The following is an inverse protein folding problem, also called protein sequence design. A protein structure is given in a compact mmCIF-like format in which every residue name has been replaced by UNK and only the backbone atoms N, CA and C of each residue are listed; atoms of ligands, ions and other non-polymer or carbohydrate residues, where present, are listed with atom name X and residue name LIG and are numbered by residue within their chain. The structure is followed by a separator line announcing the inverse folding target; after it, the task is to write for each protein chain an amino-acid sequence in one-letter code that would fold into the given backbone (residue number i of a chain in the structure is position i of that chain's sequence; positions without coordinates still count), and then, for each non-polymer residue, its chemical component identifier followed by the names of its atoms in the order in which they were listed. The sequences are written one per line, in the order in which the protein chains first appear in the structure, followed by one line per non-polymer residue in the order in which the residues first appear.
data_IF_530629255292
#
_entry.id   IF_530629255292
#
_cell.length_a   1.000
_cell.length_b   1.000
_cell.length_c   1.000
_cell.angle_alpha   90.00
_cell.angle_beta   90.00
_cell.angle_gamma   90.00
#
_symmetry.space_group_name_H-M   'P 1'
#
loop_
_entity.id
_entity.type
_entity.pdbx_description
1 polymer ?
#
# COMPACT_ATOMS: atom_id res chain seq x y z
N UNK A 1 -13.23 22.34 21.53
CA UNK A 1 -12.49 22.50 19.69
C UNK A 1 -12.69 20.87 19.66
N UNK A 2 -12.99 20.49 19.06
CA UNK A 2 -13.29 19.03 18.32
C UNK A 2 -12.43 18.86 17.36
N UNK A 3 -11.18 18.44 17.99
CA UNK A 3 -10.01 17.84 16.85
C UNK A 3 -10.13 17.14 15.93
N UNK A 4 -10.76 17.90 14.33
CA UNK A 4 -11.23 16.87 13.30
C UNK A 4 -10.28 16.15 12.85
N UNK A 5 -10.20 14.69 13.02
CA UNK A 5 -9.22 13.53 13.02
C UNK A 5 -9.32 13.69 11.16
N UNK A 6 -7.80 14.25 10.63
CA UNK A 6 -7.59 13.93 9.24
C UNK A 6 -8.06 12.85 8.67
N UNK A 7 -9.07 13.15 7.70
CA UNK A 7 -9.96 11.73 7.23
C UNK A 7 -7.92 10.90 6.54
N UNK A 8 -8.62 9.48 6.43
CA UNK A 8 -7.53 9.00 5.63
C UNK A 8 -8.30 8.49 4.08
N UNK A 9 -7.77 8.58 3.10
CA UNK A 9 -8.58 7.91 1.96
C UNK A 9 -7.30 6.85 1.74
N UNK A 10 -8.52 5.38 1.65
CA UNK A 10 -7.85 4.15 1.77
C UNK A 10 -8.32 3.75 0.09
N UNK A 11 -7.89 2.66 -0.01
CA UNK A 11 -8.22 2.04 -1.77
C UNK A 11 -9.55 2.03 -1.76
N UNK A 12 -10.59 1.35 -0.87
CA UNK A 12 -11.45 1.33 -0.81
C UNK A 12 -12.70 2.57 -0.98
N UNK A 13 -12.01 3.61 -0.47
CA UNK A 13 -12.75 4.35 -0.34
C UNK A 13 -12.76 5.14 -1.84
N UNK A 14 -11.77 5.09 -2.65
CA UNK A 14 -11.33 5.43 -4.04
C UNK A 14 -12.89 4.74 -5.31
N UNK A 15 -13.49 3.38 -4.54
CA UNK A 15 -14.02 2.84 -5.30
C UNK A 15 -15.01 2.97 -5.59
N UNK A 16 -15.92 4.45 -4.61
CA UNK A 16 -16.75 5.11 -4.94
C UNK A 16 -17.51 6.27 -6.28
N UNK A 17 -15.70 6.57 -6.80
CA UNK A 17 -15.68 7.33 -7.93
C UNK A 17 -16.33 6.59 -9.16
N UNK A 18 -16.80 6.43 -8.87
CA UNK A 18 -17.68 4.93 -9.93
C UNK A 18 -17.77 5.60 -11.91
N UNK A 19 -17.61 7.25 -11.64
CA UNK A 19 -17.55 7.50 -12.91
C UNK A 19 -16.28 8.34 -13.63
N UNK A 20 -15.06 7.71 -12.62
CA UNK A 20 -13.82 8.45 -13.39
C UNK A 20 -13.23 6.90 -13.09
N UNK A 21 -13.47 5.71 -12.73
CA UNK A 21 -12.58 4.40 -12.40
C UNK A 21 -12.34 3.96 -13.78
N UNK A 22 -11.49 3.84 -14.42
CA UNK A 22 -10.85 2.77 -15.90
C UNK A 22 -11.23 1.54 -15.33
N UNK A 23 -10.11 0.89 -13.98
CA UNK A 23 -10.68 -0.15 -13.42
C UNK A 23 -10.55 -0.23 -12.29
N UNK A 24 -10.99 -1.70 -11.64
CA UNK A 24 -10.74 -1.60 -10.22
C UNK A 24 -10.26 -3.13 -9.47
N UNK A 25 -9.96 -3.44 -8.65
CA UNK A 25 -9.67 -5.08 -8.08
C UNK A 25 -9.24 -4.64 -6.65
N UNK A 26 -9.24 -5.91 -5.84
CA UNK A 26 -8.87 -5.50 -4.35
C UNK A 26 -7.86 -4.92 -4.13
N UNK A 27 -6.63 -4.86 -5.03
CA UNK A 27 -5.20 -4.36 -4.92
C UNK A 27 -5.12 -3.03 -5.42
N UNK A 28 -5.92 -2.35 -6.45
CA UNK A 28 -5.18 -1.85 -7.47
C UNK A 28 -6.58 -0.50 -8.16
N UNK A 29 -6.64 0.55 -8.05
CA UNK A 29 -7.74 1.37 -8.87
C UNK A 29 -6.75 2.25 -9.82
N UNK A 30 -7.55 2.12 -11.30
CA UNK A 30 -7.02 3.26 -12.15
C UNK A 30 -8.32 4.21 -12.23
N UNK A 31 -7.74 5.57 -12.38
CA UNK A 31 -9.33 6.42 -12.26
C UNK A 31 -8.33 7.93 -13.19
N UNK A 32 -9.40 8.09 -13.84
CA UNK A 32 -9.39 9.01 -14.95
C UNK A 32 -8.67 10.78 -14.35
N UNK A 33 -9.03 10.93 -13.03
CA UNK A 33 -9.27 12.78 -12.27
C UNK A 33 -8.84 12.46 -11.30
N UNK A 34 -7.52 13.19 -11.28
CA UNK A 34 -7.25 13.56 -9.34
C UNK A 34 -8.26 14.58 -9.19
N UNK A 35 -8.71 15.48 -9.80
CA UNK A 35 -9.37 16.02 -8.99
C UNK A 35 -10.71 16.16 -8.79
N UNK A 36 -11.44 15.25 -8.91
CA UNK A 36 -12.65 14.59 -8.44
C UNK A 36 -12.07 14.18 -6.99
N UNK A 37 -11.32 13.48 -6.89
CA UNK A 37 -10.97 12.92 -5.46
C UNK A 37 -10.71 13.96 -4.68
N UNK A 38 -9.91 15.21 -5.05
CA UNK A 38 -9.07 16.17 -4.13
C UNK A 38 -10.39 17.12 -3.69
N UNK A 39 -11.68 17.03 -4.42
CA UNK A 39 -12.71 17.93 -4.32
C UNK A 39 -13.64 17.61 -3.37
N UNK A 40 -13.65 16.06 -3.53
CA UNK A 40 -14.94 15.50 -2.70
C UNK A 40 -14.15 15.38 -1.07
N UNK A 41 -12.83 15.32 -1.20
CA UNK A 41 -11.76 14.96 0.40
C UNK A 41 -11.90 15.94 1.28
N UNK A 42 -12.59 17.17 1.64
CA UNK A 42 -12.22 18.63 2.35
C UNK A 42 -10.90 19.20 2.35
N UNK A 43 -9.86 19.50 1.53
CA UNK A 43 -8.97 20.09 1.58
C UNK A 43 -7.66 19.48 1.93
N UNK A 44 -7.54 18.46 3.37
CA UNK A 44 -6.73 18.01 3.78
C UNK A 44 -6.43 16.62 3.95
N UNK A 45 -6.21 15.51 3.30
CA UNK A 45 -6.48 14.07 3.46
C UNK A 45 -5.38 13.31 3.67
N UNK A 46 -4.97 12.35 4.89
CA UNK A 46 -3.51 11.38 4.62
C UNK A 46 -3.68 9.98 4.00
N UNK A 47 -3.17 9.29 2.99
CA UNK A 47 -2.98 8.89 2.10
C UNK A 47 -2.83 7.17 2.60
N UNK A 48 -4.14 6.63 2.48
CA UNK A 48 -3.61 4.92 3.27
C UNK A 48 -3.16 4.08 1.97
N UNK A 49 -3.05 4.54 0.86
CA UNK A 49 -2.69 3.83 -0.05
C UNK A 49 -1.13 4.66 -1.21
N UNK A 50 -0.78 3.75 -2.02
CA UNK A 50 0.33 4.58 -2.48
C UNK A 50 -0.69 5.15 -4.04
N UNK A 51 -0.29 6.23 -4.52
CA UNK A 51 -0.83 6.71 -5.66
C UNK A 51 0.08 7.57 -6.59
N UNK A 52 -0.13 6.75 -7.90
CA UNK A 52 0.20 7.46 -8.49
C UNK A 52 -0.26 8.43 -9.56
N UNK A 53 0.03 9.69 -9.77
CA UNK A 53 -0.69 10.97 -10.62
C UNK A 53 -0.14 11.23 -11.70
N UNK A 54 -0.27 10.72 -13.08
CA UNK A 54 0.27 11.19 -14.56
C UNK A 54 -0.23 12.43 -14.74
N UNK A 55 0.35 13.75 -14.78
CA UNK A 55 -0.33 14.69 -15.69
C UNK A 55 0.06 14.70 -17.02
N UNK A 56 -1.31 14.57 -17.78
CA UNK A 56 -1.51 14.12 -19.76
C UNK A 56 -1.63 15.84 -19.86
N UNK A 57 -2.27 16.11 -18.81
CA UNK A 57 -2.23 17.75 -19.63
C UNK A 57 -2.58 18.84 -18.43
N UNK A 58 -2.03 20.06 -18.82
CA UNK A 58 -2.27 21.36 -17.76
C UNK A 58 -0.82 21.15 -16.73
N UNK A 59 -1.32 22.41 -15.95
CA UNK A 59 -0.64 22.11 -14.41
C UNK A 59 -1.78 22.76 -13.41
N UNK A 60 -0.92 22.26 -12.12
CA UNK A 60 -1.49 22.58 -10.98
C UNK A 60 -0.51 22.26 -9.65
N UNK A 61 -0.58 23.50 -8.88
CA UNK A 61 0.20 23.26 -7.51
C UNK A 61 -0.66 22.18 -6.83
N UNK A 62 -0.19 21.89 -6.44
CA UNK A 62 -0.70 20.29 -4.93
C UNK A 62 0.03 20.08 -3.75
N UNK A 63 -0.21 20.34 -2.33
CA UNK A 63 0.62 20.41 -1.73
C UNK A 63 0.78 19.24 -1.23
N UNK A 64 1.77 18.93 -0.62
CA UNK A 64 2.04 17.48 -0.24
C UNK A 64 3.02 17.40 0.60
N UNK A 65 2.76 16.86 1.98
CA UNK A 65 3.71 17.03 3.20
C UNK A 65 3.81 18.01 3.81
N UNK A 66 2.88 19.78 3.37
CA UNK A 66 3.49 20.62 3.92
C UNK A 66 4.01 21.61 2.59
N UNK A 67 4.91 21.03 1.72
CA UNK A 67 4.93 21.54 0.57
C UNK A 67 4.50 21.81 -0.32
N UNK A 68 4.66 23.23 -1.26
CA UNK A 68 3.58 23.27 -2.12
C UNK A 68 4.92 22.53 -3.95
N UNK A 69 4.30 21.69 -4.46
CA UNK A 69 5.24 21.50 -5.51
C UNK A 69 4.19 21.61 -7.26
N UNK A 70 4.52 22.13 -7.99
CA UNK A 70 4.33 22.16 -9.41
C UNK A 70 3.77 20.62 -10.06
N UNK A 71 2.88 20.06 -10.33
CA UNK A 71 2.58 18.94 -11.14
C UNK A 71 1.63 19.93 -12.29
N UNK A 72 2.86 19.27 -13.28
CA UNK A 72 2.66 19.79 -14.64
C UNK A 72 2.75 18.67 -15.56
N UNK A 73 2.42 18.87 -17.09
CA UNK A 73 2.34 18.06 -18.52
C UNK A 73 3.72 17.50 -18.36
N UNK A 74 4.05 16.04 -18.52
CA UNK A 74 4.88 15.52 -18.54
C UNK A 74 5.80 15.41 -17.14
N UNK A 75 5.11 15.11 -15.75
CA UNK A 75 5.57 15.20 -14.50
C UNK A 75 4.52 13.79 -14.17
N UNK A 76 5.01 13.25 -13.49
CA UNK A 76 4.20 12.26 -12.24
C UNK A 76 4.39 12.58 -11.12
N UNK A 77 3.24 12.94 -9.86
CA UNK A 77 3.40 13.04 -8.53
C UNK A 77 2.97 11.27 -8.16
N UNK A 78 4.29 10.87 -7.64
CA UNK A 78 3.76 9.59 -6.51
C UNK A 78 4.36 9.80 -5.20
N UNK A 79 2.66 10.06 -4.45
CA UNK A 79 2.69 9.80 -3.40
C UNK A 79 2.53 8.76 -2.60
N UNK A 80 3.08 8.15 -1.32
CA UNK A 80 3.65 7.05 -0.33
C UNK A 80 2.86 7.38 0.24
N UNK A 81 2.36 5.55 0.60
CA UNK A 81 1.29 5.90 1.98
C UNK A 81 1.64 6.47 2.99
N UNK A 82 0.68 7.05 3.68
CA UNK A 82 1.36 8.50 5.03
C UNK A 82 1.14 9.77 4.47
N UNK A 83 1.57 9.90 2.99
CA UNK A 83 1.40 11.45 2.68
C UNK A 83 0.13 12.46 3.10
N UNK A 84 0.11 13.25 3.37
CA UNK A 84 -0.73 14.42 3.83
C UNK A 84 -1.04 15.10 2.45
N UNK A 85 -2.07 15.38 1.55
CA UNK A 85 -2.26 15.88 0.37
C UNK A 85 -3.11 17.14 0.98
N UNK A 86 -3.21 18.31 0.43
CA UNK A 86 -4.35 19.02 0.44
C UNK A 86 -4.39 19.79 -1.02
N UNK A 87 -5.82 19.87 -1.29
CA UNK A 87 -6.48 20.83 -2.64
C UNK A 87 -6.54 21.95 -1.95
N UNK A 88 -5.65 22.72 -3.48
CA UNK A 88 -6.19 24.25 -3.56
C UNK A 88 -6.88 24.06 -4.27
N UNK A 89 -8.18 24.84 -3.88
CA UNK A 89 -9.68 24.68 -4.66
C UNK A 89 -9.94 25.52 -5.85
N UNK A 90 -8.31 25.89 -6.59
CA UNK A 90 -8.70 26.92 -7.58
C UNK A 90 -8.18 26.63 -8.83
N UNK A 91 -9.05 26.48 -9.62
CA UNK A 91 -8.87 27.00 -11.39
C UNK A 91 -8.12 26.73 -12.52
N UNK A 92 -7.11 25.58 -11.97
CA UNK A 92 -6.75 24.76 -12.94
C UNK A 92 -7.25 23.82 -13.57
N UNK A 93 -7.35 23.40 -15.04
CA UNK A 93 -7.99 21.87 -15.17
C UNK A 93 -6.84 21.46 -15.97
N UNK A 94 -6.44 19.88 -15.11
CA UNK A 94 -5.16 19.08 -15.04
C UNK A 94 -6.16 17.78 -15.68
N UNK A 95 -5.52 17.35 -16.63
CA UNK A 95 -5.94 15.97 -17.02
C UNK A 95 -4.68 15.33 -16.41
N UNK A 96 -5.62 14.35 -15.77
CA UNK A 96 -4.38 12.89 -15.05
C UNK A 96 -5.21 11.78 -15.23
N UNK A 97 -4.19 10.83 -14.84
CA UNK A 97 -4.39 9.42 -15.06
C UNK A 97 -4.02 9.23 -13.28
N UNK A 98 -4.72 8.43 -12.51
CA UNK A 98 -4.26 8.23 -11.31
C UNK A 98 -4.47 6.30 -11.05
N UNK A 99 -2.75 6.15 -11.04
CA UNK A 99 -2.70 4.79 -10.28
C UNK A 99 -2.60 4.41 -8.81
N UNK A 100 -3.50 3.89 -8.05
CA UNK A 100 -3.91 3.65 -6.67
C UNK A 100 -3.70 2.21 -6.53
N UNK A 101 -2.44 1.60 -5.25
CA UNK A 101 -2.34 0.82 -5.06
C UNK A 101 -2.24 0.59 -3.44
N UNK A 102 -2.82 -0.68 -3.30
CA UNK A 102 -3.24 -0.91 -1.68
C UNK A 102 -1.36 -1.30 -1.01
N UNK A 103 -1.16 -0.78 0.06
CA UNK A 103 -0.49 -0.78 0.94
C UNK A 103 0.41 -2.47 0.96
N UNK A 104 -0.85 -3.40 1.51
CA UNK A 104 -0.81 -4.67 1.15
C UNK A 104 0.20 -5.38 -0.28
N UNK A 105 -0.45 -4.99 -1.22
CA UNK A 105 0.15 -5.49 -2.52
C UNK A 105 1.36 -4.54 -2.78
N UNK A 106 1.16 -3.19 -2.30
CA UNK A 106 3.30 -2.76 -2.57
C UNK A 106 4.09 -3.62 -1.86
N UNK A 107 3.90 -3.59 -0.16
CA UNK A 107 4.64 -4.15 0.22
C UNK A 107 4.91 -5.92 0.33
N UNK A 108 3.95 -6.70 -0.31
CA UNK A 108 4.27 -8.04 -0.98
C UNK A 108 4.92 -7.84 -2.05
N UNK A 109 4.63 -6.72 -3.08
CA UNK A 109 5.48 -7.02 -4.41
C UNK A 109 7.07 -6.86 -4.22
N UNK A 110 6.84 -5.50 -3.50
CA UNK A 110 8.38 -4.74 -3.50
C UNK A 110 9.53 -5.55 -2.15
N UNK A 111 9.19 -6.55 -1.92
CA UNK A 111 10.08 -6.88 -0.73
C UNK A 111 11.13 -5.79 0.48
N UNK A 112 10.06 -5.25 0.84
CA UNK A 112 10.31 -4.35 1.80
C UNK A 112 11.87 -4.45 2.35
N UNK A 113 12.97 -4.39 1.30
CA UNK A 113 14.09 -4.26 1.87
C UNK A 113 15.01 -2.88 1.77
N UNK A 114 15.96 -2.47 1.97
CA UNK A 114 16.41 -1.34 2.19
C UNK A 114 16.35 0.08 1.27
N UNK A 115 16.48 -0.90 -0.24
CA UNK A 115 16.40 -0.23 -1.38
C UNK A 115 14.95 0.46 -1.51
N UNK A 116 14.18 -0.43 -1.41
CA UNK A 116 12.92 -0.16 -1.37
C UNK A 116 12.50 1.03 -0.53
N UNK A 117 12.79 0.84 1.19
CA UNK A 117 12.92 1.99 1.83
C UNK A 117 13.41 3.12 1.43
N UNK A 118 14.48 2.93 1.02
CA UNK A 118 15.28 4.17 0.22
C UNK A 118 14.51 5.30 -0.64
N UNK A 119 14.39 4.76 -1.90
CA UNK A 119 12.82 5.27 -2.48
C UNK A 119 11.67 5.47 -1.78
N UNK A 120 11.05 5.47 -1.02
CA UNK A 120 9.97 5.51 -0.60
C UNK A 120 10.22 7.21 0.48
N UNK A 121 11.73 6.49 0.95
CA UNK A 121 11.94 7.63 1.80
C UNK A 121 12.19 8.86 1.10
N UNK A 122 12.77 8.74 -0.07
CA UNK A 122 13.15 9.74 -1.22
C UNK A 122 11.62 10.43 -1.93
N UNK A 123 11.18 9.88 -1.88
CA UNK A 123 9.67 10.53 -2.65
C UNK A 123 8.87 11.04 -1.56
N UNK A 124 9.01 10.33 -0.79
CA UNK A 124 8.56 11.25 0.82
C UNK A 124 8.79 13.25 0.79
N UNK A 125 10.08 13.29 0.34
CA UNK A 125 10.84 14.29 0.20
C UNK A 125 10.57 14.98 -1.41
N UNK A 126 10.57 14.38 -2.12
CA UNK A 126 10.48 14.09 -3.80
C UNK A 126 8.88 13.95 -4.54
N UNK A 127 8.27 14.30 -4.49
CA UNK A 127 7.08 13.45 -4.85
C UNK A 127 6.82 13.67 -6.47
N UNK A 128 7.36 14.42 -6.99
CA UNK A 128 7.29 15.45 -8.41
C UNK A 128 8.50 14.61 -9.16
N UNK A 129 8.50 13.36 -10.02
CA UNK A 129 9.51 12.96 -11.22
C UNK A 129 8.81 13.69 -12.16
N UNK A 130 10.27 13.89 -13.38
CA UNK A 130 10.00 13.72 -14.88
C UNK A 130 9.93 12.68 -15.65
N UNK A 131 8.58 12.62 -16.15
CA UNK A 131 8.87 11.61 -17.35
C UNK A 131 8.98 11.63 -18.32
N UNK A 132 10.96 10.77 -18.63
CA UNK A 132 11.01 11.10 -19.96
C UNK A 132 11.01 10.37 -21.03
N UNK A 133 11.39 10.62 -21.90
CA UNK A 133 10.87 9.21 -23.19
C UNK A 133 10.85 8.13 -22.73
N UNK A 134 11.90 7.49 -22.67
CA UNK A 134 11.96 6.04 -22.25
C UNK A 134 10.88 5.53 -21.15
N UNK A 135 10.49 6.53 -20.04
CA UNK A 135 9.48 6.53 -19.16
C UNK A 135 8.04 6.26 -19.29
N UNK A 136 7.92 7.13 -20.41
CA UNK A 136 6.61 7.34 -21.45
C UNK A 136 6.41 6.34 -22.08
N UNK A 137 7.34 5.60 -23.06
CA UNK A 137 7.09 4.78 -23.67
C UNK A 137 6.81 3.19 -22.89
N UNK A 138 7.46 2.73 -21.91
CA UNK A 138 7.42 1.82 -20.95
C UNK A 138 6.16 2.03 -20.27
N UNK A 139 5.65 3.19 -20.20
CA UNK A 139 4.37 3.51 -19.40
C UNK A 139 3.36 3.12 -19.83
N UNK A 140 3.48 3.22 -21.45
CA UNK A 140 2.31 3.19 -22.35
C UNK A 140 2.32 1.80 -22.67
N UNK A 141 3.20 0.91 -22.40
CA UNK A 141 3.59 -0.37 -23.55
C UNK A 141 2.99 -1.26 -22.17
N UNK A 142 2.86 -0.81 -21.06
CA UNK A 142 2.28 -1.17 -19.81
C UNK A 142 0.97 -1.17 -20.21
N UNK A 143 -0.06 0.06 -20.28
CA UNK A 143 -1.05 0.56 -20.44
C UNK A 143 -1.60 -0.54 -21.57
N UNK A 144 -1.29 -0.23 -22.82
CA UNK A 144 -1.74 -1.03 -23.32
C UNK A 144 -1.80 -2.94 -23.37
N UNK A 145 -0.90 -3.40 -22.52
CA UNK A 145 -0.99 -4.69 -21.98
C UNK A 145 -2.13 -4.39 -20.88
N UNK A 146 -1.89 -3.74 -20.18
CA UNK A 146 -3.17 -3.79 -19.20
C UNK A 146 -4.65 -3.85 -19.69
N UNK A 147 -4.51 -2.58 -20.79
CA UNK A 147 -6.61 -2.60 -21.34
C UNK A 147 -6.62 -4.26 -21.92
N UNK A 148 -5.75 -4.46 -22.87
CA UNK A 148 -5.82 -5.92 -23.15
C UNK A 148 -6.60 -7.15 -22.47
N UNK A 149 -5.75 -6.98 -21.16
CA UNK A 149 -5.65 -8.07 -20.38
C UNK A 149 -7.43 -8.00 -20.07
N UNK A 150 -7.68 -6.42 -19.45
CA UNK A 150 -9.08 -6.33 -19.17
C UNK A 150 -9.99 -6.15 -19.70
N UNK A 151 -9.96 -6.20 -21.32
CA UNK A 151 -11.24 -6.57 -21.97
C UNK A 151 -11.28 -8.04 -22.28
N UNK A 152 -9.79 -8.97 -21.89
CA UNK A 152 -10.57 -10.24 -22.33
C UNK A 152 -11.67 -11.22 -21.58
N UNK A 153 -12.25 -11.99 -21.89
CA UNK A 153 -13.06 -13.11 -21.46
C UNK A 153 -12.52 -13.54 -19.75
N UNK A 154 -13.41 -12.93 -18.68
CA UNK A 154 -13.03 -13.62 -17.83
C UNK A 154 -12.40 -14.96 -17.36
N UNK A 155 -11.33 -15.84 -16.64
CA UNK A 155 -11.16 -17.50 -16.60
C UNK A 155 -10.19 -17.10 -15.67
N UNK A 156 -9.98 -18.66 -15.77
CA UNK A 156 -9.35 -19.16 -14.37
C UNK A 156 -8.50 -18.02 -13.55
N UNK A 157 -7.11 -17.84 -14.71
CA UNK A 157 -6.26 -17.33 -14.35
C UNK A 157 -5.84 -15.38 -14.18
N UNK A 158 -7.27 -15.08 -14.90
CA UNK A 158 -6.74 -13.67 -15.33
C UNK A 158 -6.93 -13.05 -14.03
N UNK A 159 -7.49 -13.14 -13.20
CA UNK A 159 -6.96 -12.19 -11.89
C UNK A 159 -5.58 -12.03 -11.24
N UNK A 160 -5.30 -13.24 -11.80
CA UNK A 160 -3.87 -13.73 -10.92
C UNK A 160 -2.90 -13.37 -12.19
N UNK A 161 -3.41 -12.99 -13.34
CA UNK A 161 -2.32 -12.78 -14.29
C UNK A 161 -1.83 -11.15 -14.74
N UNK A 162 -3.62 -10.24 -14.00
CA UNK A 162 -3.50 -9.30 -14.08
C UNK A 162 -2.97 -8.47 -12.53
N UNK A 163 -2.49 -9.31 -11.43
CA UNK A 163 -1.71 -9.27 -10.41
C UNK A 163 -0.21 -9.05 -10.43
N UNK A 164 -0.04 -10.01 -11.42
CA UNK A 164 1.55 -10.08 -11.64
C UNK A 164 1.69 -8.99 -12.81
N UNK A 165 1.25 -8.40 -13.44
CA UNK A 165 1.47 -7.49 -14.72
C UNK A 165 1.63 -6.19 -13.44
N UNK A 166 0.75 -5.94 -12.66
CA UNK A 166 0.65 -4.82 -12.03
C UNK A 166 2.10 -4.95 -11.13
N UNK A 167 2.46 -6.10 -10.15
CA UNK A 167 3.62 -6.30 -9.65
C UNK A 167 4.77 -6.01 -10.22
N UNK A 168 5.13 -6.78 -11.85
CA UNK A 168 6.16 -6.41 -12.40
C UNK A 168 6.50 -4.55 -13.20
N UNK A 169 5.34 -4.22 -13.44
CA UNK A 169 5.07 -2.99 -13.45
C UNK A 169 5.69 -1.99 -12.58
N UNK A 170 5.38 -1.95 -10.95
CA UNK A 170 5.91 -1.62 -10.08
C UNK A 170 7.38 -2.01 -9.63
N UNK A 171 7.31 -3.08 -9.63
CA UNK A 171 9.10 -3.36 -9.62
C UNK A 171 9.78 -2.50 -10.51
N UNK A 172 9.50 -2.32 -11.90
CA UNK A 172 10.38 -1.94 -12.78
C UNK A 172 10.40 -0.22 -12.10
N UNK A 173 9.36 0.48 -12.08
CA UNK A 173 8.94 1.77 -11.69
C UNK A 173 10.22 1.90 -10.75
N UNK A 174 10.01 1.17 -9.52
CA UNK A 174 10.75 1.39 -8.25
C UNK A 174 12.12 1.54 -8.53
N UNK A 175 12.39 0.37 -9.61
CA UNK A 175 14.10 0.41 -10.47
C UNK A 175 14.59 1.84 -11.15
N UNK A 176 13.62 2.20 -11.86
CA UNK A 176 13.69 3.29 -11.99
C UNK A 176 13.87 4.57 -11.46
N UNK A 177 12.78 4.89 -10.25
CA UNK A 177 13.35 5.59 -9.39
C UNK A 177 14.46 5.62 -8.53
N UNK A 178 14.62 4.19 -8.58
CA UNK A 178 16.02 3.71 -7.60
C UNK A 178 17.74 4.47 -8.22
N UNK A 179 17.49 4.20 -9.69
CA UNK A 179 18.37 5.00 -10.66
C UNK A 179 18.58 6.31 -10.71
N UNK A 180 17.34 7.13 -10.24
CA UNK A 180 17.62 9.00 -10.68
C UNK A 180 17.40 9.35 -8.98
N UNK A 181 17.77 8.68 -8.18
CA UNK A 181 18.17 8.83 -6.67
C UNK A 181 19.57 9.51 -6.96
N UNK A 182 20.41 10.73 -6.51
CA UNK A 182 21.49 11.17 -6.62
C UNK A 182 22.71 10.47 -5.77
N UNK A 183 23.55 10.58 -6.01
CA UNK A 183 24.65 9.60 -4.89
C UNK A 183 24.52 10.22 -3.38
N UNK A 184 24.66 11.69 -3.27
CA UNK A 184 25.30 12.78 -2.72
C UNK A 184 23.52 12.64 -1.72
N UNK A 185 22.31 12.39 -1.96
CA UNK A 185 21.16 11.78 -1.45
C UNK A 185 21.41 10.63 -0.95
N UNK A 186 21.48 9.53 -1.70
CA UNK A 186 22.08 8.50 -1.00
C UNK A 186 22.87 7.90 0.03
N UNK A 187 23.72 9.02 0.15
CA UNK A 187 24.80 8.73 1.35
C UNK A 187 24.24 10.06 1.83
N UNK A 188 23.13 10.75 2.09
CA UNK A 188 22.86 11.99 3.09
C UNK A 188 21.38 11.53 3.62
N UNK A 189 20.75 10.42 3.25
CA UNK A 189 19.71 10.02 3.57
C UNK A 189 20.41 9.00 4.86
N UNK A 190 20.05 9.82 6.05
CA UNK A 190 20.55 9.66 7.24
C UNK A 190 18.89 8.81 7.43
N UNK A 191 18.85 7.77 7.07
CA UNK A 191 17.65 6.95 7.06
C UNK A 191 17.78 7.38 8.86
N UNK A 192 16.59 7.86 8.61
CA UNK A 192 15.87 8.43 10.63
C UNK A 192 15.89 6.96 11.39
N UNK A 193 16.63 6.99 12.65
CA UNK A 193 16.11 5.96 13.49
C UNK A 193 14.65 5.54 13.49
N UNK A 194 13.85 5.92 13.62
CA UNK A 194 12.35 5.22 13.28
C UNK A 194 12.42 4.70 12.25
N UNK A 195 12.57 5.16 11.12
CA UNK A 195 12.28 4.45 10.19
C UNK A 195 12.99 3.00 9.75
N UNK A 196 14.53 2.96 10.71
CA UNK A 196 14.98 2.04 10.24
C UNK A 196 14.20 0.80 11.14
N UNK A 197 13.69 1.62 12.59
CA UNK A 197 12.92 0.44 13.10
C UNK A 197 11.70 -0.07 12.95
N UNK A 198 10.96 0.47 12.10
CA UNK A 198 9.83 0.83 11.09
C UNK A 198 10.36 -0.42 10.29
N UNK A 199 11.24 -0.43 9.58
CA UNK A 199 11.44 -1.47 8.48
C UNK A 199 12.25 -2.62 9.34
N UNK A 200 12.83 -2.94 10.07
CA UNK A 200 13.32 -3.95 10.35
C UNK A 200 11.90 -4.98 11.49
N UNK A 201 11.03 -3.68 12.16
CA UNK A 201 9.57 -4.48 13.02
C UNK A 201 8.86 -5.19 11.58
N UNK A 202 8.52 -4.26 11.24
CA UNK A 202 7.57 -4.65 9.31
C UNK A 202 9.03 -6.26 8.82
N UNK A 203 10.02 -6.20 8.73
CA UNK A 203 10.46 -7.34 7.99
C UNK A 203 10.68 -8.72 9.10
N UNK A 204 10.28 -8.51 10.01
CA UNK A 204 10.24 -9.48 11.08
C UNK A 204 9.37 -10.11 11.50
N UNK A 205 8.15 -9.21 11.15
CA UNK A 205 6.34 -9.56 11.06
C UNK A 205 6.11 -10.52 9.97
N UNK A 206 6.90 -10.03 8.73
CA UNK A 206 6.40 -11.12 7.75
C UNK A 206 7.14 -12.26 7.70
N UNK A 207 8.57 -12.38 8.10
CA UNK A 207 9.39 -13.23 8.46
C UNK A 207 8.45 -14.24 9.66
N UNK A 208 7.86 -13.86 10.54
CA UNK A 208 7.74 -14.54 11.61
C UNK A 208 5.95 -15.24 11.09
N UNK A 209 6.19 -15.18 9.83
CA UNK A 209 4.62 -16.35 9.28
C UNK A 209 3.70 -16.34 10.58
N UNK A 210 3.26 -15.16 11.02
CA UNK A 210 2.52 -14.95 12.08
C UNK A 210 2.47 -15.85 12.97
N UNK A 211 3.23 -16.44 13.28
CA UNK A 211 3.73 -17.75 15.04
C UNK A 211 3.24 -16.49 16.20
N UNK A 212 4.21 -15.02 16.40
CA UNK A 212 4.05 -14.55 17.63
C UNK A 212 3.53 -13.57 17.00
N UNK A 213 2.25 -13.44 18.42
CA UNK A 213 1.46 -12.14 18.07
C UNK A 213 1.34 -11.10 19.26
N UNK A 214 2.69 -11.46 20.00
CA UNK A 214 2.86 -9.93 21.22
C UNK A 214 3.27 -9.28 20.71
N UNK A 215 2.71 -7.42 20.43
CA UNK A 215 4.28 -6.43 20.17
C UNK A 215 5.19 -6.87 21.38
N UNK A 216 5.46 -7.29 22.55
CA UNK A 216 6.62 -7.33 23.53
C UNK A 216 7.78 -8.33 22.82
N UNK A 217 7.50 -9.24 21.81
CA UNK A 217 8.32 -10.18 21.32
C UNK A 217 9.18 -9.47 19.99
N UNK A 218 8.25 -8.60 19.37
CA UNK A 218 9.27 -7.74 18.89
C UNK A 218 9.88 -6.48 19.03
N UNK A 219 9.37 -5.93 20.30
CA UNK A 219 10.45 -5.02 20.65
C UNK A 219 11.52 -5.30 21.36
N UNK A 220 11.56 -6.88 21.97
CA UNK A 220 12.42 -6.92 22.64
C UNK A 220 13.49 -7.81 21.98
N UNK A 221 13.30 -8.56 20.50
CA UNK A 221 14.21 -8.61 19.20
C UNK A 221 14.52 -7.26 19.27
N UNK A 222 13.84 -6.63 18.89
CA UNK A 222 14.47 -4.94 18.77
C UNK A 222 15.23 -4.37 19.37
N UNK A 223 15.28 -4.65 20.72
CA UNK A 223 16.12 -3.81 22.07
C UNK A 223 15.18 -2.78 21.69
N UNK A 224 13.82 -2.66 22.10
CA UNK A 224 13.13 -1.53 22.59
C UNK A 224 12.40 -1.90 23.80
N UNK A 225 11.74 -0.82 24.39
CA UNK A 225 10.30 -0.88 25.08
C UNK A 225 9.54 -1.25 23.55
N UNK A 226 8.24 -1.97 24.08
CA UNK A 226 6.91 -2.02 23.59
C UNK A 226 5.86 -0.81 23.33
N UNK A 227 5.65 0.26 24.44
CA UNK A 227 5.76 1.54 24.13
C UNK A 227 6.41 3.03 22.98
N UNK A 228 7.48 2.34 23.09
CA UNK A 228 8.38 3.02 22.49
C UNK A 228 7.65 2.77 20.85
N UNK A 229 8.22 1.45 20.61
CA UNK A 229 8.47 0.82 19.40
C UNK A 229 6.81 1.19 18.68
N UNK A 230 5.41 1.14 19.76
CA UNK A 230 4.28 1.57 19.21
C UNK A 230 4.30 3.02 18.71
N UNK A 231 4.99 3.63 19.60
CA UNK A 231 4.79 5.37 18.92
C UNK A 231 5.56 5.73 17.93
N UNK A 232 6.75 5.42 17.11
CA UNK A 232 6.92 5.04 15.94
C UNK A 232 6.50 4.62 14.83
N UNK A 233 5.93 3.63 15.32
CA UNK A 233 5.48 2.70 14.30
C UNK A 233 4.28 3.25 13.65
N UNK A 234 3.80 3.92 14.50
CA UNK A 234 2.34 4.86 14.45
C UNK A 234 2.70 5.64 13.64
N UNK A 235 3.84 6.86 14.08
CA UNK A 235 3.94 7.54 13.65
C UNK A 235 4.52 7.81 12.40
N UNK A 236 5.32 6.55 11.66
CA UNK A 236 5.98 6.49 10.76
C UNK A 236 4.60 5.98 9.52
N UNK A 237 3.53 5.28 10.60
CA UNK A 237 2.87 4.38 8.74
C UNK A 237 1.46 4.43 9.09
N UNK A 238 1.34 5.18 10.22
CA UNK A 238 -0.15 5.70 10.42
C UNK A 238 -0.89 4.44 11.29
N UNK A 239 -0.19 2.83 11.41
CA UNK A 239 -0.84 2.02 11.69
C UNK A 239 0.06 1.18 13.06
N UNK A 240 -0.79 0.84 14.07
CA UNK A 240 -0.21 0.31 15.19
C UNK A 240 0.53 -0.68 15.06
N UNK A 241 1.83 -1.41 15.69
CA UNK A 241 2.73 -2.65 15.79
C UNK A 241 1.33 -3.79 15.62
N UNK A 242 0.24 -3.82 16.49
CA UNK A 242 -0.84 -4.90 16.45
C UNK A 242 -1.47 -4.99 15.14
N UNK A 243 -2.10 -4.06 14.94
CA UNK A 243 -2.00 -4.05 13.19
C UNK A 243 -1.93 -4.90 12.19
N UNK A 244 -0.12 -4.83 12.22
CA UNK A 244 0.27 -5.12 11.15
C UNK A 244 0.79 -6.34 11.80
N UNK A 245 0.91 -6.96 13.03
CA UNK A 245 0.87 -8.35 13.59
C UNK A 245 -0.31 -9.42 12.76
N UNK A 246 -1.33 -8.41 13.43
CA UNK A 246 -2.77 -9.48 13.51
C UNK A 246 -3.27 -9.49 11.52
N UNK A 247 -3.05 -8.87 10.84
CA UNK A 247 -3.13 -8.64 9.40
C UNK A 247 -1.79 -9.76 8.77
N UNK A 248 -0.78 -10.09 9.33
CA UNK A 248 -0.13 -11.29 8.56
C UNK A 248 -0.56 -12.79 9.41
N UNK A 249 -0.77 -12.80 10.42
CA UNK A 249 -1.59 -13.61 11.37
C UNK A 249 -2.86 -14.03 10.46
N UNK A 250 -3.45 -13.43 9.97
CA UNK A 250 -5.00 -13.50 9.24
C UNK A 250 -4.27 -13.67 7.96
N UNK A 251 -3.38 -13.81 7.28
CA UNK A 251 -2.80 -13.45 5.94
C UNK A 251 -2.44 -15.10 5.99
N UNK A 252 -1.52 -14.99 6.81
CA UNK A 252 -0.81 -17.18 7.06
C UNK A 252 -1.83 -17.85 7.40
N UNK A 253 -2.75 -17.41 8.54
CA UNK A 253 -3.81 -18.55 8.72
C UNK A 253 -4.77 -18.83 7.52
N UNK A 254 -5.51 -17.33 6.44
CA UNK A 254 -6.19 -17.81 5.47
C UNK A 254 -5.16 -18.86 4.51
N UNK A 255 -4.04 -18.47 4.00
CA UNK A 255 -3.24 -19.08 3.65
C UNK A 255 -2.85 -20.79 3.67
N UNK A 256 -3.01 -21.14 5.49
CA UNK A 256 -2.90 -22.39 5.72
C UNK A 256 -4.24 -23.23 5.43
N UNK A 257 -5.39 -22.65 5.78
CA UNK A 257 -6.68 -23.06 5.64
C UNK A 257 -6.94 -23.29 4.28
N UNK A 258 -6.30 -22.63 3.18
CA UNK A 258 -6.43 -22.74 1.73
C UNK A 258 -5.60 -23.92 1.39
N UNK A 259 -4.28 -24.66 1.64
CA UNK A 259 -3.62 -25.54 1.24
C UNK A 259 -2.92 -25.85 2.39
N UNK A 260 -3.38 -26.48 3.73
CA UNK A 260 -3.46 -27.72 3.98
C UNK A 260 -4.66 -28.58 4.64
N UNK A 261 -4.70 -29.52 4.79
CA UNK A 261 -5.61 -30.04 5.75
C UNK A 261 -5.82 -30.29 6.90
N UNK A 262 -4.97 -29.65 7.35
CA UNK A 262 -4.09 -29.10 9.12
C UNK A 262 -5.48 -29.13 9.91
N UNK A 263 -6.04 -29.89 10.80
CA UNK A 263 -7.37 -29.32 11.73
C UNK A 263 -7.34 -27.93 12.68
N UNK A 264 -8.42 -27.81 12.35
CA UNK A 264 -8.61 -25.97 13.14
C UNK A 264 -8.04 -26.04 14.63
N UNK A 265 -8.00 -27.34 15.18
CA UNK A 265 -7.35 -26.80 16.67
C UNK A 265 -5.70 -27.09 16.85
N UNK A 266 -5.24 -27.67 15.22
CA UNK A 266 -3.81 -27.83 15.15
C UNK A 266 -3.14 -25.85 14.50
N UNK A 267 -4.20 -25.68 13.96
CA UNK A 267 -4.28 -24.33 13.76
C UNK A 267 -4.18 -23.06 14.35
N UNK A 268 -4.82 -23.41 15.42
CA UNK A 268 -4.98 -22.85 16.73
C UNK A 268 -3.66 -22.71 17.46
N UNK A 269 -3.09 -24.03 17.42
CA UNK A 269 -2.08 -24.25 18.07
C UNK A 269 -0.45 -23.24 17.61
N UNK A 270 -0.28 -23.92 15.64
CA UNK A 270 0.38 -22.98 15.49
C UNK A 270 0.87 -21.63 15.45
N UNK A 271 -0.77 -20.81 15.56
CA UNK A 271 -0.86 -19.47 15.82
C UNK A 271 -0.63 -19.16 17.21
N UNK A 272 0.01 -19.88 18.35
CA UNK A 272 -0.48 -19.72 19.37
C UNK A 272 -1.73 -18.84 19.86
N UNK A 273 -2.67 -19.78 19.77
CA UNK A 273 -3.36 -19.28 20.35
C UNK A 273 -4.13 -20.74 21.37
N UNK A 274 -4.34 -19.96 22.63
CA UNK A 274 -5.00 -20.83 23.97
C UNK A 274 -5.72 -21.63 23.73
N UNK A 275 -6.81 -21.25 22.74
CA UNK A 275 -7.30 -22.72 22.61
C UNK A 275 -8.15 -22.04 21.48
N UNK A 276 -8.99 -23.45 20.46
CA UNK A 276 -9.58 -23.22 19.19
C UNK A 276 -10.92 -22.04 19.38
N UNK A 277 -11.65 -21.89 20.10
CA UNK A 277 -12.44 -21.19 20.36
C UNK A 277 -11.76 -19.52 20.39
N UNK A 278 -10.95 -19.28 20.79
CA UNK A 278 -10.21 -17.87 20.79
C UNK A 278 -9.81 -17.35 19.36
N UNK A 279 -8.89 -18.65 18.45
CA UNK A 279 -8.46 -18.80 17.29
C UNK A 279 -9.94 -17.98 16.63
N UNK A 280 -11.53 -19.33 16.50
CA UNK A 280 -12.26 -18.77 15.77
C UNK A 280 -12.64 -17.61 15.71
N UNK A 281 -13.40 -17.23 17.11
CA UNK A 281 -13.38 -15.35 17.09
C UNK A 281 -12.58 -14.54 16.93
N UNK A 282 -11.41 -14.53 16.92
CA UNK A 282 -10.23 -13.36 16.07
C UNK A 282 -10.09 -13.93 14.74
N UNK A 283 -10.41 -15.22 14.08
CA UNK A 283 -10.59 -15.47 12.48
C UNK A 283 -11.61 -14.39 12.01
N UNK A 284 -12.93 -14.76 13.08
CA UNK A 284 -14.32 -14.05 12.54
C UNK A 284 -13.97 -12.71 12.08
N UNK A 285 -13.76 -12.28 13.67
CA UNK A 285 -14.06 -10.84 13.81
C UNK A 285 -13.07 -9.98 12.42
N UNK A 286 -11.64 -10.70 12.18
CA UNK A 286 -11.03 -9.97 11.19
C UNK A 286 -11.82 -10.30 9.41
N UNK A 287 -12.62 -11.68 9.24
CA UNK A 287 -12.85 -11.80 8.06
C UNK A 287 -14.03 -12.02 7.79
N UNK A 288 -14.88 -11.75 8.71
CA UNK A 288 -16.47 -11.40 8.65
C UNK A 288 -17.01 -13.22 8.80
N UNK A 289 -16.73 -14.33 8.42
CA UNK A 289 -16.79 -16.11 8.60
C UNK A 289 -16.12 -16.46 9.61
N UNK A 290 -16.33 -17.99 9.85
CA UNK A 290 -15.59 -18.51 10.56
C UNK A 290 -14.31 -19.40 9.83
N UNK A 291 -13.10 -20.10 10.62
CA UNK A 291 -12.29 -20.70 9.75
C UNK A 291 -12.70 -21.77 9.28
N UNK A 292 -14.33 -22.60 9.52
CA UNK A 292 -14.51 -23.69 8.64
C UNK A 292 -15.09 -23.11 7.32
N UNK A 293 -15.80 -22.31 7.65
CA UNK A 293 -16.72 -22.16 6.78
C UNK A 293 -15.94 -20.90 5.53
N UNK A 294 -14.79 -20.23 5.84
CA UNK A 294 -13.72 -20.00 4.98
C UNK A 294 -12.95 -21.21 4.21
N UNK A 295 -13.10 -22.61 4.70
CA UNK A 295 -12.14 -23.75 4.49
C UNK A 295 -13.70 -24.17 3.70
N UNK A 296 -14.83 -24.52 3.75
CA UNK A 296 -15.47 -24.92 3.34
C UNK A 296 -16.05 -23.97 1.55
N UNK A 297 -16.13 -22.67 1.61
CA UNK A 297 -16.39 -22.01 0.59
C UNK A 297 -15.26 -21.73 -0.46
N UNK A 298 -14.61 -22.57 -0.67
CA UNK A 298 -13.21 -22.61 -1.53
C UNK A 298 -13.13 -24.72 -1.84
N UNK A 299 -13.58 -25.17 -1.78
CA UNK A 299 -14.44 -26.13 -2.58
C UNK A 299 -15.18 -25.99 -3.36
N UNK A 300 -15.94 -25.08 -3.74
CA UNK A 300 -17.04 -24.45 -4.68
C UNK A 300 -16.63 -23.67 -5.54
N UNK A 301 -15.57 -23.29 -5.59
CA UNK A 301 -14.66 -22.27 -6.81
C UNK A 301 -13.48 -23.41 -7.48
#
# INVERSE_FOLDING_TARGET
MKTDSMKIIKLEDLKQFTDIIDYTSENVTILNDINKILRRNHHVAKLGCMMMVFCEEGETNIHINGNTHLLQKGNCAILAPGSVIQANAMGQVLTSKVLAVSQTFLAETLSMKKETWNVLHYLYHHPIFPINRNISYKMYLYKELMMALIQEKPHAYSQRTRSFHFAGMLCEMFAMLDQQIPDIERKSIQINRSTLITRDFISMVNADNGTHRSVSYYADKLCYSPKYLCSIIKESTGKTPMQFIQENTIKQIKYKLKHSNISIKELAHTFDFSNPSFFGKFFKAHTGITPLEYRISKEEE
#
